data_IF_889680994956
#
_entry.id   IF_889680994956
#
_cell.length_a   1.000
_cell.length_b   1.000
_cell.length_c   1.000
_cell.angle_alpha   90.00
_cell.angle_beta   90.00
_cell.angle_gamma   90.00
#
_symmetry.space_group_name_H-M   'P 1'
#
loop_
_entity.id
_entity.type
_entity.pdbx_description
1 polymer ?
#
# COMPACT_ATOMS: atom_id res chain seq x y z
N UNK A 1 -11.11 -14.37 -0.14
CA UNK A 1 -10.22 -13.10 0.07
C UNK A 1 -9.39 -13.61 -1.57
N UNK A 2 -9.06 -12.78 -2.48
CA UNK A 2 -7.79 -12.87 -3.25
C UNK A 2 -6.59 -12.12 -2.46
N UNK A 3 -5.70 -12.78 -2.33
CA UNK A 3 -3.94 -12.18 -1.81
C UNK A 3 -3.26 -12.96 -3.21
N UNK A 4 -3.09 -11.57 -3.31
CA UNK A 4 -2.57 -11.64 -5.19
C UNK A 4 -1.16 -11.45 -4.86
N UNK A 5 0.09 -12.27 -4.93
CA UNK A 5 1.58 -12.03 -4.60
C UNK A 5 2.22 -12.20 -6.52
N UNK A 6 2.46 -10.74 -6.81
CA UNK A 6 3.01 -10.63 -8.18
C UNK A 6 4.24 -11.28 -8.11
N UNK A 7 4.00 -12.01 -9.04
CA UNK A 7 5.40 -12.41 -9.69
C UNK A 7 6.22 -12.22 -10.93
N UNK A 8 5.76 -10.82 -11.19
CA UNK A 8 7.03 -10.06 -12.07
C UNK A 8 8.38 -10.02 -12.30
N UNK A 9 9.02 -9.94 -13.17
CA UNK A 9 10.16 -10.63 -12.94
C UNK A 9 11.32 -9.46 -12.62
N UNK A 10 10.36 -7.84 -12.93
CA UNK A 10 11.17 -6.87 -12.60
C UNK A 10 11.06 -6.38 -10.90
N UNK A 11 9.59 -6.67 -10.68
CA UNK A 11 9.43 -6.72 -8.84
C UNK A 11 10.32 -7.36 -8.22
N UNK A 12 10.30 -8.48 -8.46
CA UNK A 12 11.35 -9.87 -7.88
C UNK A 12 12.56 -9.43 -8.35
N UNK A 13 13.41 -9.24 -8.87
CA UNK A 13 14.54 -8.50 -8.88
C UNK A 13 14.80 -7.35 -8.12
N UNK A 14 14.02 -5.84 -8.28
CA UNK A 14 13.94 -5.06 -7.43
C UNK A 14 13.74 -5.64 -5.83
N UNK A 15 13.10 -5.80 -5.43
CA UNK A 15 13.12 -6.46 -4.20
C UNK A 15 13.88 -7.23 -4.14
N UNK A 16 14.64 -8.29 -4.49
CA UNK A 16 15.70 -8.79 -4.61
C UNK A 16 16.93 -7.96 -3.72
N UNK A 17 17.21 -6.78 -4.51
CA UNK A 17 17.87 -5.65 -4.21
C UNK A 17 17.66 -4.67 -2.76
N UNK A 18 16.23 -4.85 -2.33
CA UNK A 18 16.28 -4.08 -1.66
C UNK A 18 16.34 -4.66 -0.17
N UNK A 19 16.55 -6.44 -0.48
CA UNK A 19 16.59 -7.46 1.05
C UNK A 19 17.82 -7.13 1.57
N UNK A 20 18.92 -6.44 0.82
CA UNK A 20 20.70 -6.88 1.25
C UNK A 20 20.42 -5.61 2.12
N UNK A 21 21.47 -6.06 3.13
CA UNK A 21 21.49 -5.85 4.24
C UNK A 21 22.39 -3.75 4.24
N UNK A 22 23.01 -4.06 3.43
CA UNK A 22 24.09 -2.80 3.27
C UNK A 22 23.63 -1.48 2.04
N UNK A 23 22.18 -2.25 1.63
CA UNK A 23 21.55 -0.89 0.48
C UNK A 23 21.40 0.40 1.48
N UNK A 24 21.44 1.50 0.68
CA UNK A 24 21.42 2.87 1.35
C UNK A 24 20.16 3.47 1.50
N UNK A 25 20.05 4.26 2.39
CA UNK A 25 18.56 4.99 1.78
C UNK A 25 17.72 5.66 0.68
N UNK A 26 18.48 5.94 0.17
CA UNK A 26 18.01 6.57 -1.74
C UNK A 26 18.23 5.63 -1.98
N UNK A 27 18.73 4.64 -2.52
CA UNK A 27 18.16 3.23 -3.49
C UNK A 27 17.06 2.59 -2.47
N UNK A 28 17.05 2.43 -1.78
CA UNK A 28 15.62 1.46 -0.92
C UNK A 28 14.44 2.46 -1.29
N UNK A 29 14.99 3.66 -0.87
CA UNK A 29 13.15 4.72 -1.56
C UNK A 29 13.07 4.91 -2.55
N UNK A 30 14.04 4.99 -3.43
CA UNK A 30 14.07 4.53 -5.22
C UNK A 30 13.16 3.32 -5.35
N UNK A 31 13.78 2.17 -5.34
CA UNK A 31 13.12 0.50 -5.11
C UNK A 31 11.98 0.87 -4.49
N UNK A 32 11.20 1.24 -3.40
CA UNK A 32 10.75 1.24 -2.71
C UNK A 32 9.41 1.88 -3.32
N UNK A 33 9.76 3.08 -4.29
CA UNK A 33 8.45 3.81 -5.18
C UNK A 33 8.84 2.94 -6.29
N UNK A 34 9.79 2.76 -7.05
CA UNK A 34 9.14 1.57 -8.82
C UNK A 34 8.82 0.35 -8.17
N UNK A 35 8.90 -0.35 -6.92
CA UNK A 35 7.86 -1.33 -7.40
C UNK A 35 6.35 -0.78 -6.63
N UNK A 36 6.02 0.10 -5.98
CA UNK A 36 5.12 0.74 -5.67
C UNK A 36 4.40 1.04 -6.59
N UNK A 37 4.96 1.87 -7.68
CA UNK A 37 3.57 2.08 -9.54
C UNK A 37 3.98 0.31 -10.21
N UNK A 38 4.94 -0.19 -9.97
CA UNK A 38 4.55 -2.11 -10.53
C UNK A 38 3.27 -2.57 -9.93
N UNK A 39 3.32 -2.30 -8.39
CA UNK A 39 2.13 -3.05 -7.70
C UNK A 39 0.89 -2.09 -8.01
N UNK A 40 0.67 -1.10 -8.06
CA UNK A 40 -0.38 -0.11 -9.08
C UNK A 40 -1.00 -0.66 -10.12
N UNK A 41 0.13 -0.54 -11.03
CA UNK A 41 -0.48 -1.32 -12.34
C UNK A 41 -1.29 -2.47 -11.97
N UNK A 42 -0.91 -3.17 -11.67
CA UNK A 42 -1.62 -4.93 -11.22
C UNK A 42 -2.80 -4.44 -10.25
N UNK A 43 -3.06 -3.37 -9.27
CA UNK A 43 -3.88 -3.17 -8.18
C UNK A 43 -4.71 -2.52 -9.09
N UNK A 44 -4.71 -2.30 -10.42
CA UNK A 44 -5.56 -1.39 -11.57
C UNK A 44 -6.39 -1.94 -12.32
N UNK A 45 -5.85 -3.30 -12.92
CA UNK A 45 -6.17 -3.57 -14.29
C UNK A 45 -7.77 -4.08 -14.60
N UNK A 46 -8.64 -4.17 -13.14
CA UNK A 46 -9.83 -4.28 -13.01
C UNK A 46 -10.93 -3.36 -12.94
N UNK A 47 -10.09 -1.77 -13.00
CA UNK A 47 -10.84 -0.40 -12.66
C UNK A 47 -11.79 -0.13 -14.17
N UNK A 48 -13.19 -0.13 -13.96
CA UNK A 48 -14.29 0.22 -14.34
C UNK A 48 -13.97 1.20 -15.19
N UNK A 49 -14.39 0.94 -16.51
CA UNK A 49 -14.46 2.05 -17.65
C UNK A 49 -15.59 2.60 -18.33
N UNK A 50 -16.30 3.62 -18.49
CA UNK A 50 -17.08 4.21 -19.06
C UNK A 50 -16.90 4.56 -20.60
N UNK A 51 -17.75 4.86 -21.13
CA UNK A 51 -17.40 5.23 -22.93
C UNK A 51 -17.77 6.88 -22.88
N UNK A 52 -16.86 7.58 -23.59
CA UNK A 52 -16.76 8.85 -23.47
C UNK A 52 -16.41 9.48 -24.56
N UNK A 53 -17.22 10.59 -25.58
CA UNK A 53 -16.82 11.33 -26.47
C UNK A 53 -15.74 12.24 -26.51
N UNK A 54 -14.63 12.40 -27.20
CA UNK A 54 -13.91 13.66 -27.04
C UNK A 54 -14.00 13.71 -29.27
N UNK A 55 -13.20 14.93 -28.94
CA UNK A 55 -12.80 15.67 -30.06
C UNK A 55 -11.11 15.13 -30.52
N UNK A 56 -11.18 14.39 -31.21
CA UNK A 56 -9.95 14.03 -31.77
C UNK A 56 -9.21 15.17 -32.95
N UNK A 57 -7.71 14.92 -33.54
CA UNK A 57 -7.36 15.73 -34.09
C UNK A 57 -7.69 15.80 -35.95
N UNK A 58 -8.95 14.69 -35.62
CA UNK A 58 -9.26 14.46 -37.36
C UNK A 58 -10.90 14.06 -37.25
N UNK A 59 -11.07 15.02 -35.99
CA UNK A 59 -12.60 14.68 -35.81
C UNK A 59 -13.03 13.77 -34.48
N UNK A 60 -14.83 13.66 -34.61
CA UNK A 60 -14.70 12.83 -33.08
C UNK A 60 -14.20 11.78 -32.82
N UNK A 61 -14.21 11.30 -32.01
CA UNK A 61 -13.67 9.58 -31.35
C UNK A 61 -13.99 9.52 -30.26
N UNK A 62 -14.85 8.41 -30.56
CA UNK A 62 -15.05 7.20 -28.84
C UNK A 62 -13.71 6.95 -28.27
N UNK A 63 -14.27 6.82 -26.75
CA UNK A 63 -13.05 6.46 -26.01
C UNK A 63 -13.32 5.96 -24.88
N UNK A 64 -12.39 5.30 -24.21
CA UNK A 64 -13.05 5.02 -22.58
C UNK A 64 -12.14 6.01 -21.75
N UNK A 65 -12.92 6.06 -20.64
CA UNK A 65 -11.85 6.52 -19.29
C UNK A 65 -12.14 5.59 -18.18
N UNK A 66 -11.43 6.06 -16.83
CA UNK A 66 -11.92 5.53 -15.81
C UNK A 66 -13.34 5.93 -15.27
N UNK A 67 -14.43 5.28 -14.99
CA UNK A 67 -15.38 5.21 -14.31
C UNK A 67 -15.46 5.83 -12.89
N UNK A 68 -16.30 6.79 -12.37
CA UNK A 68 -16.32 7.00 -10.67
C UNK A 68 -15.81 8.01 -10.70
N UNK A 69 -15.46 8.26 -8.92
CA UNK A 69 -14.71 9.32 -8.45
C UNK A 69 -13.32 8.76 -8.33
N UNK A 70 -12.58 9.63 -8.68
CA UNK A 70 -11.08 9.55 -8.43
C UNK A 70 -10.79 8.86 -7.22
N UNK A 71 -9.33 7.66 -7.39
CA UNK A 71 -9.43 6.79 -5.96
C UNK A 71 -8.77 7.61 -5.19
N UNK A 72 -8.38 7.25 -3.79
CA UNK A 72 -7.79 8.04 -2.62
C UNK A 72 -6.98 6.78 -2.45
N UNK A 73 -5.43 7.10 -2.31
CA UNK A 73 -4.21 6.51 -2.11
C UNK A 73 -4.45 7.01 -0.34
N UNK A 74 -3.70 6.18 0.05
CA UNK A 74 -4.04 5.69 2.13
C UNK A 74 -3.03 5.24 2.38
N UNK A 75 -1.75 6.23 2.55
CA UNK A 75 -0.53 6.07 3.08
C UNK A 75 -0.49 5.99 4.59
N UNK A 76 0.01 4.21 5.23
CA UNK A 76 0.39 4.45 6.72
C UNK A 76 1.67 5.07 6.95
N UNK A 77 1.34 5.78 7.50
CA UNK A 77 2.70 6.59 8.03
C UNK A 77 3.56 6.01 9.06
N UNK A 78 4.57 5.96 8.63
CA UNK A 78 5.34 6.85 8.21
C UNK A 78 5.82 6.32 6.71
N UNK A 79 5.84 4.76 6.60
CA UNK A 79 6.46 4.47 5.59
C UNK A 79 5.88 4.22 4.77
N UNK A 80 4.15 3.96 4.98
CA UNK A 80 3.58 4.45 3.49
C UNK A 80 4.14 5.60 2.67
N UNK A 81 4.55 6.12 2.76
CA UNK A 81 5.42 7.86 2.20
C UNK A 81 5.97 7.30 0.97
N UNK A 82 6.99 6.57 0.92
CA UNK A 82 8.01 5.59 0.66
C UNK A 82 7.39 4.81 -0.85
N UNK A 83 6.05 4.46 -0.83
CA UNK A 83 5.52 4.02 -2.14
C UNK A 83 4.43 5.27 -2.97
N UNK A 84 4.08 6.70 -1.84
CA UNK A 84 3.27 7.13 -2.50
C UNK A 84 3.55 8.36 -3.93
N UNK A 85 4.49 8.11 -4.14
CA UNK A 85 5.42 9.03 -5.78
C UNK A 85 5.16 7.79 -6.30
N UNK A 86 5.25 6.32 -6.25
CA UNK A 86 5.26 5.28 -7.27
C UNK A 86 3.86 5.11 -7.94
N UNK A 87 2.75 5.65 -7.04
CA UNK A 87 1.27 5.47 -6.88
C UNK A 87 1.34 6.73 -7.99
N UNK A 88 1.29 7.78 -7.55
CA UNK A 88 0.77 9.13 -7.81
C UNK A 88 1.59 9.20 -9.39
N UNK A 89 2.49 8.34 -9.91
CA UNK A 89 3.26 8.56 -11.21
C UNK A 89 2.65 7.94 -12.36
N UNK A 90 1.75 7.12 -11.79
CA UNK A 90 0.45 6.19 -12.61
C UNK A 90 -0.63 7.05 -12.56
N UNK A 91 -1.20 7.20 -11.49
CA UNK A 91 -2.68 7.94 -11.13
C UNK A 91 -2.34 9.07 -10.56
N UNK A 92 -1.63 10.20 -11.21
CA UNK A 92 -1.82 11.42 -10.52
C UNK A 92 -2.81 12.31 -10.27
N UNK A 93 -4.13 12.14 -10.67
CA UNK A 93 -5.05 12.87 -10.39
C UNK A 93 -5.95 12.28 -9.08
N UNK A 94 -5.34 11.02 -7.97
CA UNK A 94 -5.56 10.12 -7.30
C UNK A 94 -5.80 11.74 -6.02
N UNK A 95 -6.73 11.39 -4.99
CA UNK A 95 -6.30 11.99 -3.41
C UNK A 95 -5.72 11.33 -2.80
N UNK A 96 -5.24 12.00 -1.59
CA UNK A 96 -4.60 11.46 -0.86
C UNK A 96 -5.08 11.49 0.67
N UNK A 97 -5.35 10.90 1.38
CA UNK A 97 -5.89 10.18 2.65
C UNK A 97 -4.67 10.20 3.80
N UNK A 98 -4.26 10.75 4.22
CA UNK A 98 -3.53 10.19 5.22
C UNK A 98 -3.29 9.54 6.20
N UNK A 99 -2.56 8.27 6.90
CA UNK A 99 -3.31 8.13 8.25
C UNK A 99 -2.22 7.65 8.78
N UNK A 100 -2.25 7.75 10.25
CA UNK A 100 -0.80 7.74 10.94
C UNK A 100 -1.42 6.65 12.18
N UNK A 101 -1.04 5.49 11.88
CA UNK A 101 -1.22 4.32 13.25
C UNK A 101 0.77 4.06 13.72
N UNK A 102 0.13 4.80 15.26
CA UNK A 102 1.45 4.43 16.34
C UNK A 102 1.00 3.06 16.67
N UNK A 103 2.08 1.99 16.84
CA UNK A 103 1.72 0.72 17.70
C UNK A 103 2.95 1.30 19.23
N UNK A 104 1.76 0.87 20.66
CA UNK A 104 1.99 0.73 21.55
C UNK A 104 3.45 0.02 21.97
N UNK A 105 4.37 0.21 22.37
CA UNK A 105 5.68 -0.87 22.21
C UNK A 105 5.87 -2.29 23.41
N UNK A 106 4.87 -1.15 24.88
CA UNK A 106 4.32 -2.41 25.79
C UNK A 106 3.27 -2.95 25.94
N UNK A 107 2.07 -2.13 25.22
CA UNK A 107 0.32 -3.04 24.71
C UNK A 107 0.81 -3.79 23.61
N UNK A 108 1.30 -3.86 22.56
CA UNK A 108 1.27 -3.79 20.92
C UNK A 108 -0.07 -3.62 20.50
N UNK A 109 -0.78 -2.65 21.38
CA UNK A 109 -1.98 -1.49 20.69
C UNK A 109 -1.71 -1.07 19.30
N UNK A 110 -2.37 -0.97 18.66
CA UNK A 110 -2.45 0.35 17.81
C UNK A 110 -3.51 1.54 17.99
N UNK A 111 -2.69 2.92 17.30
CA UNK A 111 -3.36 3.98 18.01
C UNK A 111 -3.17 4.75 17.05
N UNK A 112 -4.62 5.63 16.40
CA UNK A 112 -4.72 5.89 15.26
C UNK A 112 -4.35 7.93 15.60
N UNK A 113 -3.30 8.37 15.36
CA UNK A 113 -2.58 9.71 16.07
C UNK A 113 -2.78 11.04 14.71
N UNK A 114 -3.19 10.35 13.74
CA UNK A 114 -3.21 11.14 12.37
C UNK A 114 -4.47 10.41 11.75
N UNK A 115 -5.49 11.40 11.03
CA UNK A 115 -7.03 10.40 10.45
C UNK A 115 -7.26 11.74 9.44
N UNK A 116 -6.47 11.85 8.37
CA UNK A 116 -7.38 13.12 7.46
C UNK A 116 -7.67 12.24 6.25
N UNK A 117 -9.06 12.28 6.09
CA UNK A 117 -9.78 11.62 4.71
C UNK A 117 -10.24 12.98 3.75
N UNK A 118 -10.18 12.22 2.33
CA UNK A 118 -10.56 12.92 1.45
C UNK A 118 -12.68 12.99 1.82
N UNK A 119 -13.37 14.34 1.42
CA UNK A 119 -14.62 13.82 1.39
C UNK A 119 -14.80 12.83 0.25
N UNK A 120 -16.19 12.35 0.32
CA UNK A 120 -17.31 11.25 -0.37
C UNK A 120 -16.48 10.12 -0.54
N UNK A 121 -15.93 9.59 0.95
CA UNK A 121 -14.80 8.12 0.63
C UNK A 121 -15.88 6.69 0.56
N UNK A 122 -16.69 6.67 0.46
CA UNK A 122 -18.02 5.89 0.42
C UNK A 122 -18.21 5.91 -0.99
N UNK A 123 -17.58 6.57 -1.93
CA UNK A 123 -17.90 6.44 -3.18
C UNK A 123 -16.36 6.25 -4.20
N UNK A 124 -15.77 6.28 -3.63
CA UNK A 124 -14.39 5.97 -3.79
C UNK A 124 -13.61 4.48 -3.16
N UNK A 125 -12.62 4.13 -4.52
CA UNK A 125 -11.60 3.03 -4.18
C UNK A 125 -10.86 3.75 -3.31
N UNK A 126 -10.61 2.97 -2.25
CA UNK A 126 -9.26 3.10 -0.96
C UNK A 126 -8.35 2.20 -1.36
N UNK A 127 -6.92 3.02 -1.82
CA UNK A 127 -5.87 2.00 -1.88
C UNK A 127 -4.86 2.96 -0.63
N UNK A 128 -5.00 1.96 0.45
CA UNK A 128 -3.85 1.61 1.61
C UNK A 128 -2.80 1.12 0.74
N UNK A 129 -1.18 2.12 1.28
CA UNK A 129 -0.07 1.80 0.93
C UNK A 129 0.83 1.40 2.19
N UNK A 130 1.29 0.31 2.42
CA UNK A 130 2.25 0.47 3.73
C UNK A 130 3.45 -1.11 2.98
N UNK A 131 4.93 -0.56 3.25
CA UNK A 131 5.71 -1.12 2.81
C UNK A 131 5.30 -2.87 3.73
N UNK A 132 5.34 -3.09 4.78
CA UNK A 132 5.44 -4.07 5.47
C UNK A 132 3.81 -4.64 5.94
N UNK A 133 3.31 -6.02 5.67
CA UNK A 133 2.22 -6.35 6.53
C UNK A 133 2.77 -7.33 7.08
N UNK A 134 3.07 -6.96 8.63
CA UNK A 134 3.27 -7.52 9.53
C UNK A 134 2.75 -8.78 10.49
N UNK A 135 2.40 -8.18 11.61
CA UNK A 135 1.22 -8.86 12.40
C UNK A 135 0.02 -8.28 11.89
N UNK A 136 0.24 -7.62 11.10
CA UNK A 136 -1.82 -7.01 10.11
C UNK A 136 -2.57 -6.06 10.96
N UNK A 137 -2.03 -5.34 12.55
CA UNK A 137 -2.54 -4.53 13.27
C UNK A 137 -2.62 -3.31 13.12
N UNK A 138 -1.57 -2.67 12.30
CA UNK A 138 -2.00 -1.24 12.03
C UNK A 138 -2.87 -1.10 10.18
N UNK A 139 -2.95 -2.30 9.48
CA UNK A 139 -3.51 -2.17 8.42
C UNK A 139 -4.87 -2.41 8.87
N UNK A 140 -5.40 -3.57 9.70
CA UNK A 140 -6.53 -3.82 10.26
C UNK A 140 -7.42 -2.36 10.97
N UNK A 141 -6.75 -1.82 11.65
CA UNK A 141 -6.86 -0.46 12.42
C UNK A 141 -7.44 0.65 10.86
N UNK A 142 -6.39 0.57 9.69
CA UNK A 142 -6.63 1.38 8.88
C UNK A 142 -8.19 1.29 8.65
N UNK A 143 -8.38 -0.37 7.75
CA UNK A 143 -9.61 -0.19 7.36
C UNK A 143 -10.62 -0.12 8.23
N UNK A 144 -10.53 -0.51 9.38
CA UNK A 144 -11.52 -0.21 10.21
C UNK A 144 -11.90 1.16 9.89
N UNK A 145 -10.86 2.48 9.86
CA UNK A 145 -11.37 3.61 10.05
C UNK A 145 -12.05 3.95 8.97
N UNK A 146 -11.67 3.68 7.55
CA UNK A 146 -12.08 3.15 6.29
C UNK A 146 -13.44 3.03 6.46
N UNK A 147 -13.36 1.96 6.57
CA UNK A 147 -15.07 1.41 6.74
C UNK A 147 -16.25 2.50 7.81
N UNK A 148 -15.60 2.58 8.41
CA UNK A 148 -16.12 3.74 9.51
C UNK A 148 -16.53 5.05 8.96
N UNK A 149 -15.47 5.85 8.19
CA UNK A 149 -16.12 6.49 7.43
C UNK A 149 -16.56 6.54 6.03
N UNK A 150 -17.32 4.98 5.56
CA UNK A 150 -17.93 4.96 4.55
C UNK A 150 -17.55 4.27 3.53
N UNK A 151 -16.38 3.88 3.55
CA UNK A 151 -15.83 3.27 2.49
C UNK A 151 -16.03 1.73 1.80
N UNK A 152 -15.97 1.07 1.15
CA UNK A 152 -16.57 0.12 0.78
C UNK A 152 -16.29 -0.92 0.00
N UNK A 153 -14.94 -0.23 -1.64
CA UNK A 153 -13.78 -0.54 -2.15
C UNK A 153 -12.82 -0.44 -1.58
N UNK A 154 -11.83 -1.29 -1.15
CA UNK A 154 -10.68 -1.01 -0.47
C UNK A 154 -9.15 -2.42 -0.37
N UNK A 155 -8.54 -1.87 -1.00
CA UNK A 155 -7.31 -2.57 -1.50
C UNK A 155 -6.33 -2.48 -0.80
N UNK A 156 -5.22 -3.02 -0.43
CA UNK A 156 -4.33 -3.22 0.41
C UNK A 156 -3.00 -3.62 -0.70
N UNK A 157 -2.59 -2.52 -0.39
CA UNK A 157 -0.57 -2.99 -1.33
C UNK A 157 0.26 -2.63 -0.39
N UNK A 158 1.01 -4.28 -0.57
CA UNK A 158 2.60 -3.90 0.13
C UNK A 158 3.27 -4.52 -0.34
N UNK A 159 4.71 -3.93 0.13
CA UNK A 159 5.89 -4.94 -0.33
C UNK A 159 6.45 -6.38 -0.22
N UNK A 160 5.72 -6.55 1.17
CA UNK A 160 6.35 -7.71 1.80
C UNK A 160 5.08 -8.00 2.73
N UNK A 161 4.83 -9.35 3.08
CA UNK A 161 3.93 -9.71 3.85
C UNK A 161 4.33 -11.07 4.37
N UNK A 162 3.80 -11.38 6.17
CA UNK A 162 3.92 -12.87 6.69
C UNK A 162 2.70 -12.76 6.63
N UNK A 163 2.87 -14.27 6.75
CA UNK A 163 1.56 -15.15 6.75
C UNK A 163 0.22 -14.72 8.35
N UNK A 164 1.18 -14.36 9.45
CA UNK A 164 0.81 -13.96 10.36
C UNK A 164 -0.55 -12.49 9.83
N UNK A 165 0.21 -11.67 8.87
CA UNK A 165 -0.60 -10.49 9.01
C UNK A 165 -1.31 -10.38 7.73
N UNK A 166 -0.79 -11.68 6.84
CA UNK A 166 -2.31 -11.99 5.68
C UNK A 166 -3.67 -12.55 6.26
N UNK A 167 -3.62 -13.66 7.37
CA UNK A 167 -4.09 -13.63 8.28
C UNK A 167 -5.59 -12.89 9.28
N UNK A 168 -4.65 -12.07 9.70
CA UNK A 168 -5.69 -11.02 10.56
C UNK A 168 -5.89 -10.29 9.68
N UNK A 169 -5.74 -9.86 8.52
CA UNK A 169 -6.53 -8.93 7.81
C UNK A 169 -7.55 -9.77 7.13
N UNK A 170 -7.58 -11.28 6.76
CA UNK A 170 -8.51 -11.92 6.39
C UNK A 170 -9.72 -12.89 7.11
N UNK A 171 -9.29 -12.51 8.62
CA UNK A 171 -10.40 -12.96 9.87
C UNK A 171 -11.19 -11.55 10.04
N UNK A 172 -10.38 -10.65 10.14
CA UNK A 172 -11.16 -9.14 10.37
C UNK A 172 -12.13 -8.48 9.25
N UNK A 173 -11.24 -8.86 7.61
CA UNK A 173 -11.83 -7.97 6.40
C UNK A 173 -11.93 -8.93 5.36
N UNK A 174 -12.60 -9.86 5.09
CA UNK A 174 -12.20 -11.04 4.09
C UNK A 174 -12.96 -10.50 2.67
N UNK A 175 -13.46 -9.29 2.68
CA UNK A 175 -13.44 -8.52 1.63
C UNK A 175 -12.18 -7.40 0.76
N UNK A 176 -11.52 -7.43 1.96
CA UNK A 176 -10.36 -6.36 1.58
C UNK A 176 -9.64 -7.30 0.29
N UNK A 177 -8.93 -6.82 -0.60
CA UNK A 177 -8.07 -7.70 -1.74
C UNK A 177 -6.35 -7.01 -1.30
N UNK A 178 -5.33 -8.22 -1.22
CA UNK A 178 -3.87 -7.70 -0.75
C UNK A 178 -3.55 -8.15 -1.69
N UNK A 179 -2.55 -6.94 -2.43
CA UNK A 179 -1.59 -6.95 -3.02
C UNK A 179 -0.24 -6.87 -2.76
N UNK A 180 0.41 -7.78 -2.71
CA UNK A 180 2.00 -8.11 -1.97
C UNK A 180 3.10 -8.44 -3.32
N UNK A 181 4.18 -7.85 -2.91
CA UNK A 181 5.30 -8.23 -4.09
C UNK A 181 6.01 -9.83 -3.60
N UNK A 182 6.08 -10.09 -2.35
CA UNK A 182 6.25 -11.50 -1.82
C UNK A 182 5.72 -11.75 -0.32
N UNK A 183 5.49 -13.07 -0.70
CA UNK A 183 4.64 -13.27 0.98
C UNK A 183 6.13 -14.50 1.69
N UNK A 184 6.44 -13.49 2.79
CA UNK A 184 7.50 -14.32 3.50
C UNK A 184 7.01 -15.18 4.89
N UNK A 185 8.14 -15.81 5.14
CA UNK A 185 8.10 -16.97 5.85
C UNK A 185 6.94 -17.25 7.01
N UNK A 186 7.59 -15.98 8.41
CA UNK A 186 6.77 -15.90 9.17
C UNK A 186 7.49 -14.66 9.98
N UNK A 187 6.73 -14.08 11.42
CA UNK A 187 7.88 -13.56 12.18
C UNK A 187 8.53 -14.01 13.27
N UNK A 188 9.71 -13.01 13.61
CA UNK A 188 10.22 -13.55 14.80
C UNK A 188 9.63 -12.81 15.66
N UNK A 189 10.52 -13.11 17.37
CA UNK A 189 10.29 -12.76 18.55
C UNK A 189 10.05 -11.18 18.75
N UNK A 190 10.38 -10.68 18.16
CA UNK A 190 9.96 -8.82 17.86
C UNK A 190 8.91 -8.47 17.24
N UNK A 191 8.48 -9.75 15.98
CA UNK A 191 7.47 -8.92 15.18
C UNK A 191 7.73 -8.23 13.67
N UNK A 192 8.79 -8.88 13.24
CA UNK A 192 9.50 -8.55 12.50
C UNK A 192 9.43 -9.36 11.35
N UNK A 193 9.15 -9.36 9.97
CA UNK A 193 9.00 -10.17 9.03
C UNK A 193 10.44 -11.13 8.76
N UNK A 194 10.28 -12.09 8.24
CA UNK A 194 11.78 -13.29 8.04
C UNK A 194 11.79 -14.09 6.66
N UNK A 195 12.27 -13.71 5.61
CA UNK A 195 13.71 -12.72 5.83
C UNK A 195 13.28 -10.95 5.58
N UNK A 196 12.26 -10.91 5.23
CA UNK A 196 11.81 -9.38 5.25
C UNK A 196 12.79 -8.32 4.70
N UNK A 197 12.70 -7.41 5.24
CA UNK A 197 13.26 -5.65 4.76
C UNK A 197 14.09 -5.35 5.93
N UNK A 198 14.05 -5.66 7.10
CA UNK A 198 14.02 -4.99 8.28
C UNK A 198 13.23 -4.29 8.35
N UNK A 199 13.59 -2.48 9.02
CA UNK A 199 12.81 -1.23 9.32
C UNK A 199 12.61 -0.81 8.02
N UNK A 200 11.81 -1.15 7.34
CA UNK A 200 11.23 -0.37 6.19
C UNK A 200 11.37 1.62 6.53
N UNK A 201 10.59 1.90 7.69
CA UNK A 201 10.34 3.08 7.95
C UNK A 201 11.48 3.91 8.15
N UNK A 202 12.54 3.30 8.97
CA UNK A 202 13.99 3.88 8.86
C UNK A 202 15.02 3.59 7.82
N UNK A 203 14.93 2.71 6.83
CA UNK A 203 15.46 2.61 5.24
C UNK A 203 15.03 3.50 4.96
N UNK A 204 13.70 3.90 4.52
CA UNK A 204 12.76 4.60 3.89
C UNK A 204 13.83 6.42 3.99
N UNK A 205 13.39 6.45 5.79
CA UNK A 205 13.84 8.01 6.46
C UNK A 205 15.34 8.18 6.63
N UNK A 206 15.96 7.39 6.98
CA UNK A 206 17.71 7.27 6.93
C UNK A 206 17.58 7.56 8.69
N UNK A 207 16.66 7.15 9.57
CA UNK A 207 16.12 7.71 10.85
C UNK A 207 16.65 6.53 11.59
N UNK A 208 17.52 5.54 11.56
CA UNK A 208 18.20 4.81 13.13
C UNK A 208 18.07 5.25 14.30
N UNK A 209 17.34 5.05 14.62
CA UNK A 209 17.81 4.90 16.65
C UNK A 209 18.94 4.24 16.73
N UNK A 210 19.60 5.90 17.45
CA UNK A 210 20.83 5.10 17.98
C UNK A 210 20.78 4.02 19.34
N UNK A 211 19.77 3.60 19.72
CA UNK A 211 19.83 2.74 20.72
C UNK A 211 18.90 1.57 20.87
N UNK A 212 18.44 0.70 19.83
CA UNK A 212 17.16 -0.10 19.79
C UNK A 212 18.25 -1.50 19.53
#
# INVERSE_FOLDING_TARGET
>A
MPILEIRHPLIRHKLGLMRRADISTKNFRELAQEVGALLTYEATKDLPLESYEIDGWAGTVQVEKIAGKKITVVPILRAGIGMLEGVLSLIPGAKVSAVGVARNEQTLQAHTYLEKLVPEIDERLAMIIDPMLATGSSMVATIDLLKKAGCRDIRAMVLVAAPEGIKAVEDAHPDVTIYTASIDQKLNEHGYIIPGLGDAGDKIFGTKQKDA
#
